data_IF_465305338839
#
_entry.id   IF_465305338839
#
_cell.length_a   1.000
_cell.length_b   1.000
_cell.length_c   1.000
_cell.angle_alpha   90.00
_cell.angle_beta   90.00
_cell.angle_gamma   90.00
#
_symmetry.space_group_name_H-M   'P 1'
#
loop_
_entity.id
_entity.type
_entity.pdbx_description
1 polymer ?
#
# COMPACT_ATOMS: atom_id res chain seq x y z
N UNK A 1 -4.86 32.99 -3.45
CA UNK A 1 -3.73 32.93 -2.93
C UNK A 1 -3.32 31.66 -3.46
N UNK A 2 -2.07 31.03 -4.43
CA UNK A 2 -1.49 30.22 -4.62
C UNK A 2 -1.16 29.27 -4.09
N UNK A 3 -1.44 28.36 -3.85
CA UNK A 3 -1.13 26.78 -3.14
C UNK A 3 -0.08 27.02 -3.71
N UNK A 4 1.30 26.72 -2.58
CA UNK A 4 2.61 26.80 -2.21
C UNK A 4 2.90 25.22 -2.68
N UNK A 5 1.82 24.66 -2.23
CA UNK A 5 2.34 22.86 -2.32
C UNK A 5 1.30 22.65 -3.71
N UNK A 6 1.43 21.47 -4.67
CA UNK A 6 0.14 20.77 -5.18
C UNK A 6 -0.53 19.68 -4.46
N UNK A 7 0.17 19.11 -3.46
CA UNK A 7 -0.37 18.05 -2.71
C UNK A 7 -0.75 18.43 -1.81
N UNK A 8 -1.92 18.02 -1.11
CA UNK A 8 -2.10 17.81 0.58
C UNK A 8 -2.30 16.10 0.79
N UNK A 9 -1.68 16.47 2.45
CA UNK A 9 -1.86 15.10 2.61
C UNK A 9 -2.01 15.14 4.13
N UNK A 10 -3.26 14.35 4.46
CA UNK A 10 -3.63 14.32 5.90
C UNK A 10 -3.17 13.19 6.45
N UNK A 11 -2.59 13.38 7.55
CA UNK A 11 -1.87 11.87 8.62
C UNK A 11 -2.44 11.90 10.12
N UNK A 12 -3.05 10.59 10.26
CA UNK A 12 -3.25 10.24 11.23
C UNK A 12 -1.81 10.28 12.70
N UNK A 13 -3.04 10.03 13.81
CA UNK A 13 -1.92 10.76 14.71
C UNK A 13 -1.46 9.23 15.69
N UNK A 14 -2.29 8.48 16.24
CA UNK A 14 -2.45 7.30 16.96
C UNK A 14 -2.03 6.09 16.46
N UNK A 15 -0.56 5.62 16.58
CA UNK A 15 -0.31 4.28 15.93
C UNK A 15 0.97 4.69 14.68
N UNK A 16 0.39 5.93 14.21
CA UNK A 16 1.52 6.76 13.01
C UNK A 16 2.23 7.47 13.69
N UNK A 17 1.89 8.66 14.71
CA UNK A 17 3.16 9.87 15.09
C UNK A 17 3.28 9.43 16.21
N UNK A 18 2.65 8.99 17.13
CA UNK A 18 2.36 8.51 18.52
C UNK A 18 1.85 7.54 18.96
N UNK A 19 2.52 6.80 19.81
CA UNK A 19 2.74 5.11 20.36
C UNK A 19 1.54 5.21 20.70
N UNK A 20 0.63 4.54 20.43
CA UNK A 20 -1.07 4.62 21.24
C UNK A 20 -0.74 3.05 21.93
N UNK A 21 -1.01 2.00 20.87
CA UNK A 21 -1.32 0.31 21.21
C UNK A 21 -0.24 -0.17 21.97
N UNK A 22 1.00 0.24 21.43
CA UNK A 22 2.09 -0.30 22.09
C UNK A 22 2.41 0.12 23.63
N UNK A 23 2.34 1.69 23.70
CA UNK A 23 1.86 2.11 25.04
C UNK A 23 1.00 1.41 25.65
N UNK A 24 0.09 1.48 25.41
CA UNK A 24 -1.40 1.00 26.17
C UNK A 24 -0.66 -0.08 26.59
N UNK A 25 -0.32 -0.94 25.97
CA UNK A 25 0.40 -2.76 26.47
C UNK A 25 0.90 -2.84 27.60
N UNK A 26 2.12 -1.65 27.24
CA UNK A 26 3.40 -1.44 28.27
C UNK A 26 2.92 -1.13 29.48
N UNK A 27 1.78 -0.14 29.86
CA UNK A 27 1.19 0.34 30.66
C UNK A 27 0.30 -0.80 31.75
N UNK A 28 -0.79 -1.96 31.00
CA UNK A 28 -1.01 -2.48 31.14
C UNK A 28 0.01 -3.96 31.85
N UNK A 29 0.97 -4.31 31.03
CA UNK A 29 1.90 -5.14 31.72
C UNK A 29 2.70 -4.28 32.99
N UNK A 30 2.95 -3.49 32.80
CA UNK A 30 3.11 -2.32 34.45
C UNK A 30 2.11 -2.91 35.63
N UNK A 31 1.27 -2.22 35.40
CA UNK A 31 0.15 -2.77 35.94
C UNK A 31 -0.77 -3.70 36.28
N UNK A 32 -0.69 -4.75 35.67
CA UNK A 32 -1.16 -6.28 35.75
C UNK A 32 -0.53 -7.09 35.99
N UNK A 33 0.80 -7.00 35.79
CA UNK A 33 2.06 -8.08 35.72
C UNK A 33 1.86 -9.13 34.75
N UNK A 34 1.23 -9.46 34.15
CA UNK A 34 0.92 -10.62 32.89
C UNK A 34 2.22 -11.19 32.81
N UNK A 35 1.49 -12.71 32.90
CA UNK A 35 3.00 -13.54 32.42
C UNK A 35 2.30 -14.44 31.60
N UNK A 36 2.62 -15.20 30.23
CA UNK A 36 3.87 -13.85 29.41
C UNK A 36 3.29 -12.33 29.69
N UNK A 37 3.86 -11.54 29.13
CA UNK A 37 3.67 -10.35 29.32
C UNK A 37 2.52 -9.64 27.47
N UNK A 38 1.85 -8.76 28.01
CA UNK A 38 0.64 -8.76 26.67
C UNK A 38 1.83 -7.97 25.69
N UNK A 39 1.60 -9.08 24.56
CA UNK A 39 2.11 -8.21 23.35
C UNK A 39 1.26 -7.59 22.03
N UNK A 40 2.12 -6.73 21.40
CA UNK A 40 1.36 -6.00 20.52
C UNK A 40 1.09 -7.30 19.16
N UNK A 41 1.76 -8.16 19.08
CA UNK A 41 1.17 -9.27 18.60
C UNK A 41 -0.06 -10.12 18.25
N UNK A 42 -0.91 -9.93 19.50
CA UNK A 42 -2.05 -10.22 19.66
C UNK A 42 -3.27 -9.58 19.54
N UNK A 43 -2.96 -7.89 19.03
CA UNK A 43 -3.78 -7.21 18.15
C UNK A 43 -4.11 -7.98 16.53
N UNK A 44 -4.79 -8.88 16.52
CA UNK A 44 -5.17 -9.41 14.98
C UNK A 44 -5.46 -8.52 14.69
N UNK A 45 -6.48 -7.72 14.52
CA UNK A 45 -7.37 -6.82 14.06
C UNK A 45 -7.41 -5.27 14.81
N UNK A 46 -8.02 -4.57 13.95
CA UNK A 46 -8.29 -2.97 14.88
C UNK A 46 -9.83 -3.45 15.34
N UNK A 47 -10.31 -3.00 16.89
CA UNK A 47 -11.22 -3.25 17.71
C UNK A 47 -11.13 -4.30 18.61
N UNK A 48 -12.13 -4.46 19.56
CA UNK A 48 -12.28 -5.42 20.72
C UNK A 48 -12.37 -6.70 20.10
N UNK A 49 -11.52 -7.70 20.98
CA UNK A 49 -10.86 -9.19 20.09
C UNK A 49 -11.74 -9.98 21.48
N UNK A 50 -12.38 -9.68 22.54
CA UNK A 50 -13.05 -10.72 23.92
C UNK A 50 -11.59 -11.28 24.57
N UNK A 51 -10.40 -10.72 24.17
CA UNK A 51 -9.15 -11.46 25.30
C UNK A 51 -8.34 -10.67 25.94
N UNK A 52 -7.40 -10.86 26.88
CA UNK A 52 -6.76 -10.04 27.83
C UNK A 52 -6.35 -9.20 26.60
N UNK A 53 -6.28 -9.24 26.00
CA UNK A 53 -5.54 -7.59 25.24
C UNK A 53 -6.37 -6.43 25.13
N UNK A 54 -7.67 -6.71 25.62
CA UNK A 54 -8.94 -5.96 25.03
C UNK A 54 -8.46 -4.94 26.71
N UNK A 55 -7.80 -5.36 27.76
CA UNK A 55 -7.67 -4.17 28.87
C UNK A 55 -7.34 -3.12 28.24
N UNK A 56 -6.36 -2.82 27.35
CA UNK A 56 -5.88 -1.59 26.36
C UNK A 56 -7.17 -0.41 26.43
N UNK A 57 -8.03 -0.87 26.52
CA UNK A 57 -9.15 0.34 25.94
C UNK A 57 -9.86 1.04 27.55
N UNK A 58 -8.98 0.31 28.91
CA UNK A 58 -8.91 1.25 29.82
C UNK A 58 -8.33 2.42 29.65
N UNK A 59 -6.81 2.41 29.39
CA UNK A 59 -6.45 3.91 28.68
C UNK A 59 -6.81 4.79 27.92
N UNK A 60 -7.32 4.63 27.00
CA UNK A 60 -8.35 4.79 25.90
C UNK A 60 -9.50 6.13 26.64
N UNK A 61 -9.45 6.23 27.91
CA UNK A 61 -10.48 6.97 28.77
C UNK A 61 -9.67 7.60 29.74
N UNK A 62 -8.33 7.81 29.64
CA UNK A 62 -7.46 8.39 30.81
C UNK A 62 -7.25 9.65 30.34
N UNK A 63 -7.19 11.14 30.16
CA UNK A 63 -6.56 11.91 29.85
C UNK A 63 -5.09 12.34 30.13
N UNK A 64 -4.45 11.34 31.38
CA UNK A 64 -2.98 11.30 31.45
C UNK A 64 -2.41 10.73 30.36
N UNK A 65 -3.29 9.49 29.52
CA UNK A 65 -2.42 8.50 28.70
C UNK A 65 -2.20 9.26 27.69
N UNK A 66 -2.97 10.62 27.12
CA UNK A 66 -3.24 11.49 25.83
C UNK A 66 -2.19 12.45 26.15
N UNK A 67 -1.77 12.51 27.80
CA UNK A 67 -0.69 14.01 28.03
C UNK A 67 0.45 12.79 27.98
N UNK A 68 0.65 11.56 28.22
CA UNK A 68 1.80 10.94 28.67
C UNK A 68 2.26 10.29 27.44
N UNK A 69 1.74 10.01 26.53
CA UNK A 69 1.59 9.25 24.90
C UNK A 69 2.63 8.88 24.23
N UNK A 70 4.03 8.87 24.08
CA UNK A 70 5.31 9.32 23.12
C UNK A 70 5.16 9.20 22.16
N UNK A 71 6.18 9.98 21.28
CA UNK A 71 5.93 10.32 19.91
C UNK A 71 6.62 9.23 19.49
N UNK A 72 6.33 8.75 18.50
CA UNK A 72 7.79 7.43 17.83
C UNK A 72 8.92 8.33 17.22
N UNK A 73 9.61 7.40 17.41
CA UNK A 73 11.49 7.17 17.09
C UNK A 73 11.05 8.10 15.87
N UNK A 74 11.40 9.22 15.10
CA UNK A 74 11.58 9.51 13.72
C UNK A 74 10.61 10.23 13.00
N UNK A 75 9.15 10.04 14.08
CA UNK A 75 8.33 11.17 13.82
C UNK A 75 7.98 12.36 13.34
N UNK A 76 9.40 13.40 14.18
CA UNK A 76 9.31 14.83 14.13
C UNK A 76 9.94 15.04 12.90
N UNK A 77 11.14 14.01 12.66
CA UNK A 77 11.99 14.58 11.02
C UNK A 77 10.96 14.19 10.18
N UNK A 78 10.10 12.99 10.17
CA UNK A 78 9.76 12.72 9.36
C UNK A 78 8.61 13.83 8.96
N UNK A 79 7.63 14.83 10.29
CA UNK A 79 6.64 15.69 9.54
C UNK A 79 7.20 17.10 9.48
N UNK A 80 8.57 17.09 9.64
CA UNK A 80 9.53 18.13 9.02
C UNK A 80 9.95 17.99 7.70
N UNK A 81 10.27 17.15 7.58
CA UNK A 81 10.39 16.77 5.57
C UNK A 81 9.26 16.49 4.93
N UNK A 82 8.11 16.02 5.41
CA UNK A 82 6.88 15.93 4.63
C UNK A 82 6.43 17.47 4.35
N UNK A 83 6.43 18.05 5.32
CA UNK A 83 5.54 19.67 5.39
C UNK A 83 6.99 20.39 4.49
N UNK A 84 7.96 20.02 4.19
CA UNK A 84 8.34 20.56 2.70
C UNK A 84 8.38 19.93 1.33
N UNK A 85 7.41 19.00 1.33
CA UNK A 85 6.82 18.54 -0.09
C UNK A 85 5.72 18.37 -0.02
N UNK A 86 4.75 18.54 0.94
CA UNK A 86 3.21 18.88 0.76
C UNK A 86 2.50 19.70 1.84
N UNK A 87 1.39 20.28 1.61
CA UNK A 87 0.59 20.72 2.83
C UNK A 87 0.22 20.21 3.86
N UNK A 88 1.01 19.82 4.96
CA UNK A 88 0.36 18.81 5.93
C UNK A 88 -0.96 19.47 6.74
N UNK A 89 -2.11 18.08 6.79
CA UNK A 89 -3.15 18.33 7.95
C UNK A 89 -2.71 16.98 8.58
N UNK A 90 -3.24 16.99 9.58
CA UNK A 90 -3.49 16.37 10.83
C UNK A 90 -5.42 15.70 11.37
N UNK A 91 -5.81 14.73 10.86
CA UNK A 91 -6.89 13.51 10.72
C UNK A 91 -7.01 12.68 12.12
N UNK A 92 -7.11 13.17 13.23
CA UNK A 92 -7.23 12.16 13.95
C UNK A 92 -8.46 11.78 14.60
N UNK A 93 -8.90 11.00 15.43
CA UNK A 93 -10.07 10.22 15.90
C UNK A 93 -9.31 10.60 18.15
N UNK A 94 -10.38 11.42 18.18
CA UNK A 94 -10.52 11.21 19.70
C UNK A 94 -11.60 11.67 20.58
N UNK A 95 -11.70 11.08 21.79
CA UNK A 95 -12.83 11.51 22.41
C UNK A 95 -12.94 12.89 22.65
N UNK A 96 -14.47 13.51 22.47
CA UNK A 96 -14.24 14.94 22.52
C UNK A 96 -13.98 15.92 23.48
N UNK A 97 -14.34 14.80 24.76
CA UNK A 97 -13.51 15.66 26.20
C UNK A 97 -11.53 15.68 26.26
N UNK A 98 -11.25 15.10 25.78
CA UNK A 98 -9.86 15.19 25.19
C UNK A 98 -8.88 15.96 24.23
N UNK A 99 -9.73 16.34 22.95
CA UNK A 99 -9.56 16.95 21.91
C UNK A 99 -8.63 18.30 22.42
N UNK A 100 -8.62 19.19 23.26
CA UNK A 100 -7.98 19.75 24.01
C UNK A 100 -6.18 19.89 24.48
N UNK A 101 -6.47 18.40 25.08
CA UNK A 101 -5.33 17.85 25.28
C UNK A 101 -4.67 17.49 23.71
N UNK A 102 -4.76 16.73 23.05
CA UNK A 102 -4.42 16.39 21.87
C UNK A 102 -4.00 17.26 20.75
N UNK A 103 -4.66 18.32 20.85
CA UNK A 103 -4.16 19.59 19.97
C UNK A 103 -3.27 20.05 20.96
N UNK A 104 -3.11 20.20 21.88
CA UNK A 104 -2.03 21.04 22.61
C UNK A 104 -0.76 20.43 21.93
N UNK A 105 -0.53 19.01 22.52
CA UNK A 105 0.11 17.66 21.96
C UNK A 105 0.45 18.10 20.63
N UNK A 106 -0.10 17.93 19.73
CA UNK A 106 0.39 18.07 18.28
C UNK A 106 0.62 19.29 18.18
N UNK A 107 0.70 20.48 18.46
CA UNK A 107 1.23 22.01 18.03
C UNK A 107 2.58 22.27 18.88
N UNK A 108 2.95 21.15 19.77
CA UNK A 108 4.29 20.86 21.01
C UNK A 108 5.03 19.92 20.30
N UNK A 109 4.45 19.02 19.48
CA UNK A 109 5.19 17.65 19.12
C UNK A 109 5.52 17.93 17.59
N UNK A 110 4.39 19.01 16.75
CA UNK A 110 5.10 18.32 15.16
C UNK A 110 4.78 20.39 15.03
N UNK A 111 5.22 21.22 15.04
CA UNK A 111 5.11 22.54 15.01
C UNK A 111 5.16 23.05 13.73
N UNK A 112 5.50 22.25 13.08
CA UNK A 112 5.60 22.70 11.30
C UNK A 112 4.03 22.43 10.70
N UNK A 113 2.92 21.72 11.72
CA UNK A 113 1.50 21.88 11.16
C UNK A 113 0.85 22.98 11.71
N UNK A 114 -0.17 23.47 10.91
CA UNK A 114 -0.28 24.92 11.23
C UNK A 114 -1.77 24.17 12.30
N UNK A 115 -2.14 25.23 13.26
CA UNK A 115 -3.49 24.90 14.10
C UNK A 115 -4.53 25.00 13.71
N UNK A 116 -5.10 25.34 12.48
CA UNK A 116 -5.82 25.42 11.75
C UNK A 116 -5.83 24.09 10.51
N UNK A 117 -4.95 23.02 10.18
CA UNK A 117 -4.46 21.98 9.93
C UNK A 117 -5.07 20.72 10.70
N UNK A 118 -5.66 21.06 11.88
CA UNK A 118 -5.67 19.90 12.66
C UNK A 118 -7.46 19.73 13.08
N UNK A 119 -7.33 18.66 12.25
CA UNK A 119 -9.26 18.04 12.12
C UNK A 119 -9.22 17.02 13.06
N UNK A 120 -9.84 17.31 14.03
CA UNK A 120 -10.54 15.59 15.00
C UNK A 120 -11.65 15.51 14.71
N UNK A 121 -11.67 14.24 14.61
CA UNK A 121 -13.29 13.27 14.47
C UNK A 121 -13.12 11.72 13.94
N UNK A 122 -14.34 11.09 13.73
CA UNK A 122 -14.03 9.76 13.53
C UNK A 122 -14.39 9.72 11.98
N UNK A 123 -14.41 10.81 11.27
CA UNK A 123 -15.33 10.75 9.87
C UNK A 123 -14.46 11.46 9.21
N UNK A 124 -13.29 10.73 8.85
CA UNK A 124 -11.98 11.02 8.35
C UNK A 124 -12.41 10.97 6.73
N UNK A 125 -13.40 10.36 6.48
CA UNK A 125 -13.88 10.32 5.05
C UNK A 125 -14.69 11.48 4.43
N UNK A 126 -14.88 12.82 5.25
CA UNK A 126 -14.92 13.55 4.72
C UNK A 126 -13.75 14.64 4.84
N UNK A 127 -12.80 14.39 4.75
CA UNK A 127 -11.69 15.18 4.83
C UNK A 127 -11.11 15.09 3.38
N UNK A 128 -11.10 16.26 1.97
CA UNK A 128 -10.97 16.36 1.39
C UNK A 128 -8.59 16.47 1.52
N UNK A 129 -8.38 15.71 0.75
CA UNK A 129 -6.58 15.80 0.58
C UNK A 129 -6.55 14.15 -0.25
N UNK A 130 -5.15 15.14 -1.09
CA UNK A 130 -4.90 14.27 -2.18
C UNK A 130 -4.34 12.58 -1.82
N UNK A 131 -3.71 12.59 -0.58
CA UNK A 131 -2.86 11.43 0.24
C UNK A 131 -3.36 11.80 1.65
N UNK A 132 -3.88 10.54 2.08
CA UNK A 132 -4.11 10.01 3.15
C UNK A 132 -3.13 9.02 3.91
N UNK A 133 -2.41 9.28 5.33
CA UNK A 133 -1.58 8.36 6.03
C UNK A 133 -2.43 7.88 6.87
N UNK A 134 -2.71 6.81 7.05
CA UNK A 134 -2.99 5.98 8.22
C UNK A 134 -3.46 4.40 8.83
N UNK A 135 -3.03 3.98 9.98
CA UNK A 135 -2.61 2.94 10.34
C UNK A 135 -4.08 1.45 10.26
N UNK A 136 -5.18 2.44 10.15
CA UNK A 136 -6.41 1.94 10.42
C UNK A 136 -6.85 1.23 9.24
N UNK A 137 -7.01 0.32 8.61
CA UNK A 137 -7.53 -0.36 7.47
C UNK A 137 -9.19 0.52 7.11
N UNK A 138 -9.75 0.71 8.08
CA UNK A 138 -11.73 1.18 7.69
C UNK A 138 -10.72 2.36 7.35
N UNK A 139 -10.16 3.06 7.86
CA UNK A 139 -10.00 4.54 7.42
C UNK A 139 -9.26 4.60 6.14
N UNK A 140 -8.36 3.63 5.33
CA UNK A 140 -8.09 3.77 3.89
C UNK A 140 -9.28 3.32 3.37
N UNK A 141 -10.09 2.52 3.43
CA UNK A 141 -11.65 1.97 2.58
C UNK A 141 -12.03 2.65 2.38
N UNK A 142 -12.48 3.19 3.24
CA UNK A 142 -13.42 4.77 3.29
C UNK A 142 -13.01 5.79 2.78
N UNK A 143 -11.42 6.08 2.59
CA UNK A 143 -11.38 7.52 2.38
C UNK A 143 -11.79 7.99 1.01
N UNK A 144 -11.85 9.07 0.83
CA UNK A 144 -12.22 10.04 -0.40
C UNK A 144 -10.89 10.58 -1.33
N UNK A 145 -9.44 10.42 -0.48
CA UNK A 145 -8.10 10.82 -0.83
C UNK A 145 -7.87 9.54 -1.82
N UNK A 146 -7.32 10.28 -3.08
CA UNK A 146 -6.69 9.69 -4.21
C UNK A 146 -5.80 8.78 -4.27
N UNK A 147 -5.18 8.98 -2.99
CA UNK A 147 -3.73 8.06 -2.50
C UNK A 147 -3.89 7.80 -1.50
N UNK A 148 -4.53 6.61 -0.28
CA UNK A 148 -5.13 6.66 0.75
C UNK A 148 -4.04 5.60 1.01
N UNK A 149 -2.67 5.54 2.11
CA UNK A 149 -1.36 5.15 2.12
C UNK A 149 -1.88 4.45 3.28
N UNK A 150 -1.80 2.83 3.43
CA UNK A 150 -1.79 2.61 5.00
C UNK A 150 -0.19 2.08 5.71
N UNK A 151 -0.29 2.60 6.88
CA UNK A 151 0.90 1.99 7.47
C UNK A 151 0.89 0.68 8.20
N UNK A 152 2.19 0.17 7.47
CA UNK A 152 1.76 -1.55 8.27
C UNK A 152 2.01 -1.52 9.98
N UNK A 153 1.24 -1.91 10.34
CA UNK A 153 0.62 -2.59 11.45
C UNK A 153 0.65 -3.82 11.86
N UNK A 154 0.84 -4.63 13.24
CA UNK A 154 0.84 -5.90 13.80
C UNK A 154 -0.82 -6.30 13.23
N UNK A 155 -1.74 -5.60 13.35
CA UNK A 155 -3.26 -5.74 12.92
C UNK A 155 -3.50 -5.01 11.83
N UNK A 156 -2.81 -5.02 11.11
CA UNK A 156 -3.13 -4.95 9.65
C UNK A 156 -2.34 -5.46 8.73
N UNK A 157 -1.63 -6.57 9.25
CA UNK A 157 -0.44 -7.18 8.49
C UNK A 157 -0.75 -7.87 7.30
N UNK A 158 -2.10 -8.72 7.28
CA UNK A 158 -3.06 -9.02 6.28
C UNK A 158 -3.23 -8.08 5.11
N UNK A 159 -3.43 -6.97 5.73
CA UNK A 159 -4.47 -6.47 4.35
C UNK A 159 -3.81 -6.25 3.35
N UNK A 160 -4.60 -6.18 1.99
CA UNK A 160 -3.93 -6.47 0.76
C UNK A 160 -5.10 -5.73 -0.54
N UNK A 161 -3.92 -5.45 -1.56
CA UNK A 161 -4.53 -4.40 -2.41
C UNK A 161 -4.74 -3.29 -2.39
N UNK A 162 -4.46 -2.52 -1.32
CA UNK A 162 -3.94 -1.03 -1.34
C UNK A 162 -2.58 -0.51 -1.44
N UNK A 163 -2.55 0.74 -1.43
CA UNK A 163 -1.06 1.00 -0.95
C UNK A 163 -0.85 0.92 0.42
N UNK A 164 0.53 0.62 0.40
CA UNK A 164 0.90 0.70 1.76
C UNK A 164 2.55 0.79 1.87
N UNK A 165 2.69 1.13 3.41
CA UNK A 165 4.31 1.22 3.48
C UNK A 165 4.91 0.63 4.72
N UNK A 166 6.21 0.29 4.84
CA UNK A 166 6.57 -0.53 6.89
C UNK A 166 7.14 0.70 7.49
N UNK A 167 7.35 2.01 6.41
CA UNK A 167 8.02 3.29 7.20
C UNK A 167 8.18 4.33 6.99
N UNK A 168 8.55 5.27 6.94
CA UNK A 168 8.79 6.88 7.37
C UNK A 168 9.16 7.30 5.94
N UNK A 169 10.40 6.48 5.65
CA UNK A 169 11.10 6.54 4.22
C UNK A 169 10.67 6.18 2.98
N UNK A 170 10.10 5.28 3.15
CA UNK A 170 8.80 4.57 2.24
C UNK A 170 8.12 5.28 1.32
N UNK A 171 7.50 6.16 2.65
CA UNK A 171 6.25 6.92 2.18
C UNK A 171 6.85 7.70 1.78
N UNK A 172 8.18 8.86 2.37
CA UNK A 172 8.43 9.99 1.92
C UNK A 172 8.62 9.71 0.22
N UNK A 173 9.15 8.25 -0.32
CA UNK A 173 9.57 8.19 -1.16
C UNK A 173 8.71 7.95 -2.05
N UNK A 174 7.56 7.58 -1.89
CA UNK A 174 6.37 7.24 -2.69
C UNK A 174 5.61 8.78 -2.99
N UNK A 175 5.94 9.55 -1.80
CA UNK A 175 5.34 10.80 -2.05
C UNK A 175 5.78 11.97 -3.14
N UNK A 176 7.18 11.39 -3.15
CA UNK A 176 7.97 12.18 -4.39
C UNK A 176 7.68 11.42 -5.72
N UNK A 177 7.25 9.98 -5.61
CA UNK A 177 6.88 9.72 -7.06
C UNK A 177 5.31 10.47 -7.23
N UNK A 178 4.83 10.30 -6.21
CA UNK A 178 3.33 10.87 -6.52
C UNK A 178 3.69 11.97 -7.02
N UNK A 179 4.38 13.17 -6.20
CA UNK A 179 4.74 14.56 -6.83
C UNK A 179 5.12 15.09 -7.93
N UNK A 180 5.88 13.80 -8.21
CA UNK A 180 6.68 13.47 -9.76
C UNK A 180 5.38 13.66 -11.13
N UNK A 181 4.66 12.40 -11.21
CA UNK A 181 3.52 12.16 -11.71
C UNK A 181 2.37 13.07 -11.49
N UNK A 182 1.93 13.95 -10.77
CA UNK A 182 1.57 15.41 -10.58
C UNK A 182 2.54 16.25 -11.92
N UNK A 183 3.66 16.05 -12.10
CA UNK A 183 4.22 17.36 -12.88
C UNK A 183 4.46 16.70 -13.98
N UNK A 184 4.92 15.74 -14.19
CA UNK A 184 5.16 15.63 -15.46
C UNK A 184 3.46 15.36 -16.98
N UNK A 185 2.43 15.48 -15.71
CA UNK A 185 1.09 15.07 -17.14
C UNK A 185 1.53 13.19 -17.31
N UNK A 186 0.18 13.20 -18.22
CA UNK A 186 0.07 11.91 -18.57
C UNK A 186 0.69 11.49 -19.96
N UNK A 187 1.79 11.91 -20.13
CA UNK A 187 2.34 12.24 -21.45
C UNK A 187 3.44 10.94 -20.89
N UNK A 188 3.01 9.54 -21.34
CA UNK A 188 4.12 8.47 -20.92
C UNK A 188 3.96 7.68 -21.99
N UNK A 189 4.54 8.32 -23.61
CA UNK A 189 4.90 7.05 -24.62
C UNK A 189 5.98 6.50 -24.35
N UNK A 190 6.21 5.48 -24.53
CA UNK A 190 7.34 4.37 -24.23
C UNK A 190 7.92 4.46 -25.59
N UNK A 191 9.01 6.02 -25.24
CA UNK A 191 9.42 6.18 -26.50
C UNK A 191 11.65 5.54 -26.26
N UNK A 192 11.32 5.00 -25.41
CA UNK A 192 13.14 4.14 -24.77
C UNK A 192 12.61 2.87 -23.88
N UNK A 193 13.33 1.95 -24.24
CA UNK A 193 13.21 0.90 -23.42
C UNK A 193 12.44 1.04 -21.85
N UNK A 194 11.05 0.72 -21.43
CA UNK A 194 10.61 0.93 -20.67
C UNK A 194 10.07 -0.19 -19.83
N UNK A 195 8.99 0.07 -18.49
CA UNK A 195 8.14 -1.08 -17.81
C UNK A 195 7.00 -0.67 -18.09
N UNK A 196 6.22 -1.90 -18.24
CA UNK A 196 4.78 -1.90 -18.39
C UNK A 196 4.25 -2.94 -17.35
N UNK A 197 3.51 -2.50 -16.24
CA UNK A 197 2.78 -2.98 -15.20
C UNK A 197 1.22 -3.08 -15.28
N UNK A 198 1.01 -4.07 -15.81
CA UNK A 198 -0.62 -4.83 -15.27
C UNK A 198 -1.09 -4.30 -13.93
N UNK A 199 -2.18 -3.68 -13.57
CA UNK A 199 -2.48 -3.42 -12.40
C UNK A 199 -3.86 -4.13 -12.24
N UNK A 200 -4.42 -4.68 -11.38
CA UNK A 200 -6.11 -4.33 -11.39
C UNK A 200 -6.17 -5.95 -10.44
N UNK A 201 -7.31 -6.35 -9.77
CA UNK A 201 -7.79 -7.32 -8.76
C UNK A 201 -7.57 -8.77 -9.30
N UNK A 202 -7.27 -9.60 -8.06
CA UNK A 202 -7.26 -11.20 -8.62
C UNK A 202 -8.63 -11.65 -9.48
N UNK A 203 -8.26 -12.39 -10.39
CA UNK A 203 -9.19 -12.87 -11.28
C UNK A 203 -9.48 -11.65 -12.73
N UNK A 204 -8.88 -10.69 -12.65
CA UNK A 204 -8.77 -9.53 -13.96
C UNK A 204 -8.74 -10.00 -15.31
N UNK A 205 -7.24 -10.90 -15.31
CA UNK A 205 -6.96 -11.44 -16.40
C UNK A 205 -5.59 -10.97 -16.99
N UNK A 206 -4.80 -10.24 -15.78
CA UNK A 206 -3.88 -9.76 -16.52
C UNK A 206 -2.57 -10.64 -16.86
N UNK A 207 -2.12 -11.56 -16.36
CA UNK A 207 -1.69 -13.09 -17.06
C UNK A 207 -1.83 -13.25 -18.64
N UNK A 208 -3.03 -13.23 -18.19
CA UNK A 208 -3.77 -13.89 -20.14
C UNK A 208 -3.75 -13.05 -21.08
N UNK A 209 -3.77 -11.44 -20.14
CA UNK A 209 -3.33 -10.19 -21.03
C UNK A 209 -1.90 -9.86 -21.59
N UNK A 210 -1.42 -10.27 -20.47
CA UNK A 210 0.34 -10.22 -20.86
C UNK A 210 0.73 -11.08 -21.50
N UNK A 211 0.22 -12.24 -21.74
CA UNK A 211 0.81 -13.38 -22.49
C UNK A 211 -0.10 -12.93 -24.03
N UNK A 212 -0.93 -12.58 -23.70
CA UNK A 212 -1.74 -11.85 -25.93
C UNK A 212 -0.62 -11.15 -26.32
N UNK A 213 -0.30 -10.04 -24.90
CA UNK A 213 0.62 -8.74 -25.41
C UNK A 213 2.00 -9.43 -26.21
N UNK A 214 2.70 -10.34 -25.41
CA UNK A 214 3.66 -10.98 -25.98
C UNK A 214 3.63 -11.75 -26.87
N UNK A 215 2.62 -12.00 -27.41
CA UNK A 215 2.85 -13.21 -28.67
C UNK A 215 1.96 -12.25 -29.33
N UNK A 216 1.73 -11.18 -29.80
CA UNK A 216 1.92 -10.04 -30.89
C UNK A 216 3.01 -9.28 -30.93
N UNK A 217 3.76 -9.18 -30.15
CA UNK A 217 5.16 -8.68 -30.68
C UNK A 217 6.64 -8.77 -29.61
N UNK A 218 7.44 -8.90 -30.52
CA UNK A 218 8.77 -8.99 -30.02
C UNK A 218 9.74 -7.91 -28.78
N UNK A 219 9.26 -6.59 -29.35
CA UNK A 219 9.27 -5.45 -28.57
C UNK A 219 9.25 -5.84 -26.38
N UNK A 220 8.64 -6.64 -26.25
CA UNK A 220 8.34 -6.96 -24.83
C UNK A 220 8.94 -7.88 -24.07
N UNK A 221 9.52 -8.02 -22.90
CA UNK A 221 9.75 -9.36 -21.72
C UNK A 221 9.51 -9.13 -21.21
N UNK A 222 9.14 -10.43 -20.82
CA UNK A 222 8.09 -10.68 -19.41
C UNK A 222 9.25 -10.82 -18.62
N UNK A 223 8.73 -9.85 -17.35
CA UNK A 223 9.63 -9.82 -15.64
C UNK A 223 9.18 -11.14 -15.49
N UNK A 224 9.95 -12.37 -14.66
CA UNK A 224 9.56 -13.40 -13.85
C UNK A 224 9.97 -12.73 -12.34
N UNK A 225 8.92 -13.04 -11.24
CA UNK A 225 8.86 -12.40 -10.82
C UNK A 225 9.35 -13.84 -9.31
N UNK A 226 9.70 -14.11 -8.03
CA UNK A 226 10.09 -14.82 -7.29
C UNK A 226 8.72 -15.32 -6.46
N UNK A 227 8.60 -16.44 -5.91
CA UNK A 227 8.01 -16.73 -5.09
C UNK A 227 8.00 -17.79 -4.24
N UNK A 228 7.71 -18.13 -2.89
CA UNK A 228 7.67 -19.19 -2.11
C UNK A 228 6.52 -20.33 -2.05
N UNK A 229 5.75 -19.62 -3.10
CA UNK A 229 4.90 -20.92 -2.92
C UNK A 229 4.89 -22.20 -3.73
N UNK A 230 4.18 -23.31 -3.69
CA UNK A 230 4.46 -24.51 -4.28
C UNK A 230 4.48 -24.35 -6.00
N UNK A 231 4.88 -24.81 -6.44
CA UNK A 231 4.72 -24.89 -7.97
C UNK A 231 3.50 -25.66 -8.64
N UNK A 232 3.16 -26.71 -7.91
CA UNK A 232 2.21 -27.85 -7.91
C UNK A 232 0.82 -26.63 -7.49
N UNK A 233 0.85 -25.75 -6.70
CA UNK A 233 -0.69 -25.05 -6.90
C UNK A 233 -0.65 -24.41 -7.66
N UNK A 234 0.20 -23.85 -8.49
CA UNK A 234 -0.58 -22.36 -9.33
C UNK A 234 -0.33 -23.18 -10.86
N UNK A 235 -1.79 -22.84 -11.48
CA UNK A 235 -1.72 -23.05 -13.48
C UNK A 235 -1.07 -22.21 -13.81
N UNK A 236 -0.08 -21.64 -13.36
CA UNK A 236 0.44 -20.65 -14.19
C UNK A 236 1.95 -20.81 -13.84
N UNK A 237 2.74 -22.03 -14.06
CA UNK A 237 4.44 -22.26 -13.83
C UNK A 237 5.58 -21.49 -14.63
N UNK A 238 4.56 -20.52 -15.39
CA UNK A 238 5.68 -19.45 -16.48
C UNK A 238 5.97 -17.92 -15.84
N UNK A 239 5.62 -17.92 -14.95
CA UNK A 239 5.45 -15.98 -13.85
C UNK A 239 6.23 -16.49 -13.05
N UNK A 240 7.12 -17.30 -12.47
CA UNK A 240 7.63 -17.33 -11.01
C UNK A 240 8.69 -18.32 -11.02
N UNK A 241 9.89 -17.65 -10.52
CA UNK A 241 10.36 -18.84 -10.00
C UNK A 241 10.36 -19.17 -8.43
N UNK A 242 10.30 -20.46 -8.43
CA UNK A 242 10.41 -20.86 -7.16
C UNK A 242 11.17 -21.12 -6.32
N UNK A 243 11.22 -20.25 -5.23
CA UNK A 243 12.11 -20.54 -3.97
C UNK A 243 12.06 -21.09 -2.84
N UNK A 244 12.87 -21.89 -1.79
CA UNK A 244 12.41 -21.60 -0.35
C UNK A 244 12.26 -20.63 0.37
N UNK A 245 11.79 -20.42 1.50
CA UNK A 245 11.27 -19.41 2.29
C UNK A 245 12.45 -18.61 3.20
N UNK A 246 13.88 -19.47 3.06
CA UNK A 246 14.89 -19.20 3.25
C UNK A 246 15.65 -18.46 2.70
N UNK A 247 16.12 -18.89 1.47
CA UNK A 247 16.49 -17.95 0.24
C UNK A 247 15.56 -16.75 -0.61
N UNK A 248 14.20 -16.88 -0.36
CA UNK A 248 13.77 -15.71 -0.55
C UNK A 248 13.84 -14.77 0.98
N UNK A 249 13.73 -14.90 2.20
CA UNK A 249 14.23 -14.39 3.04
C UNK A 249 15.79 -13.57 2.70
N UNK A 250 16.87 -14.53 2.11
CA UNK A 250 18.08 -14.14 2.27
C UNK A 250 18.25 -12.75 1.14
N UNK A 251 17.34 -13.17 0.13
CA UNK A 251 17.45 -12.30 -1.26
C UNK A 251 16.25 -10.66 -0.63
N UNK A 252 15.66 -10.52 0.12
CA UNK A 252 14.99 -9.57 0.87
C UNK A 252 16.25 -9.26 1.42
N UNK A 253 16.74 -9.85 2.91
CA UNK A 253 17.82 -9.11 3.56
C UNK A 253 18.92 -8.40 2.77
N UNK A 254 19.54 -9.08 2.12
CA UNK A 254 20.50 -8.55 0.90
C UNK A 254 19.98 -7.50 0.11
N UNK A 255 19.30 -6.95 -0.21
CA UNK A 255 18.56 -6.24 -0.68
C UNK A 255 18.15 -6.15 -2.52
N UNK A 256 18.64 -7.61 -2.85
CA UNK A 256 18.48 -7.94 -4.15
C UNK A 256 17.17 -7.84 -4.45
N UNK A 257 15.95 -7.64 -3.94
CA UNK A 257 14.72 -7.61 -3.58
C UNK A 257 14.45 -6.13 -3.88
N UNK A 258 14.15 -5.26 -4.87
CA UNK A 258 13.16 -3.59 -4.59
C UNK A 258 11.89 -3.70 -4.32
N UNK A 259 11.51 -5.01 -4.73
CA UNK A 259 10.14 -5.37 -3.75
C UNK A 259 9.48 -6.28 -3.44
N UNK A 260 8.91 -6.52 -2.11
CA UNK A 260 8.54 -8.08 -1.60
C UNK A 260 7.23 -8.05 -1.16
N UNK A 261 6.84 -8.73 -1.01
CA UNK A 261 5.09 -8.99 -0.63
C UNK A 261 5.16 -9.84 0.44
N UNK A 262 4.01 -10.48 1.29
CA UNK A 262 3.43 -11.65 1.83
C UNK A 262 1.78 -11.22 1.32
N UNK A 263 1.63 -12.64 0.95
CA UNK A 263 0.02 -13.05 0.68
C UNK A 263 -0.05 -14.21 0.44
N UNK A 264 -1.39 -14.16 0.87
CA UNK A 264 -1.90 -16.04 0.99
C UNK A 264 -0.84 -17.17 2.13
N UNK A 265 0.29 -16.40 2.56
CA UNK A 265 1.11 -16.81 3.61
C UNK A 265 2.23 -17.06 2.86
N UNK A 266 2.51 -16.82 1.36
CA UNK A 266 3.68 -16.85 0.54
C UNK A 266 4.30 -15.66 0.31
N UNK A 267 5.42 -15.93 0.00
CA UNK A 267 6.15 -14.12 -0.24
C UNK A 267 6.10 -14.28 -1.71
N UNK A 268 6.25 -13.00 -2.34
CA UNK A 268 6.08 -12.28 -3.44
C UNK A 268 7.14 -11.57 -3.82
N UNK A 269 8.37 -11.53 -4.68
CA UNK A 269 9.07 -10.91 -4.89
C UNK A 269 9.83 -10.36 -6.25
N UNK A 270 10.52 -9.65 -6.43
CA UNK A 270 10.89 -9.03 -8.13
C UNK A 270 12.53 -8.68 -7.91
N UNK A 271 13.78 -9.03 -8.52
CA UNK A 271 14.97 -8.77 -8.34
C UNK A 271 15.13 -7.05 -9.42
N UNK A 272 15.76 -6.05 -8.50
CA UNK A 272 16.27 -4.88 -9.73
C UNK A 272 17.00 -5.62 -10.61
N UNK A 273 18.25 -6.63 -10.64
CA UNK A 273 18.69 -6.90 -11.62
C UNK A 273 17.75 -7.50 -12.54
N UNK A 274 17.09 -8.06 -12.61
CA UNK A 274 16.42 -9.00 -13.49
C UNK A 274 15.38 -7.75 -14.69
N UNK A 275 14.87 -6.71 -14.08
CA UNK A 275 14.06 -5.74 -14.80
C UNK A 275 15.68 -5.09 -15.96
N UNK A 276 16.54 -4.30 -15.05
CA UNK A 276 17.35 -4.18 -15.48
C UNK A 276 18.40 -4.57 -16.62
N UNK A 277 18.30 -6.06 -16.68
CA UNK A 277 18.29 -6.82 -17.73
C UNK A 277 17.97 -7.04 -18.71
N UNK A 278 16.76 -6.63 -18.68
CA UNK A 278 15.71 -6.62 -19.80
C UNK A 278 15.77 -5.34 -20.32
N UNK A 279 16.01 -4.15 -19.70
CA UNK A 279 15.98 -2.89 -20.18
C UNK A 279 17.22 -2.33 -21.06
N UNK A 280 18.60 -3.23 -20.45
CA UNK A 280 19.58 -3.68 -21.19
C UNK A 280 19.59 -4.22 -22.24
N UNK A 281 19.03 -4.85 -22.45
CA UNK A 281 18.31 -5.65 -24.02
C UNK A 281 18.04 -5.05 -25.01
N UNK A 282 17.39 -3.98 -24.78
CA UNK A 282 16.68 -3.05 -25.42
C UNK A 282 15.27 -3.40 -25.44
N UNK A 283 14.79 -4.08 -24.82
CA UNK A 283 13.73 -4.58 -24.64
C UNK A 283 12.89 -3.99 -23.49
N UNK A 284 11.38 -3.83 -23.57
CA UNK A 284 10.63 -3.15 -22.88
C UNK A 284 10.24 -4.20 -22.07
N UNK A 285 9.72 -3.89 -20.47
CA UNK A 285 9.30 -4.93 -19.65
C UNK A 285 7.91 -5.08 -19.57
N UNK A 286 7.17 -6.06 -19.44
CA UNK A 286 5.90 -6.22 -19.11
C UNK A 286 5.85 -7.18 -18.05
N UNK A 287 4.89 -6.69 -16.61
CA UNK A 287 4.94 -7.41 -15.93
C UNK A 287 3.32 -7.39 -15.07
N UNK A 288 2.83 -8.11 -14.13
CA UNK A 288 1.54 -7.94 -13.75
C UNK A 288 1.87 -8.20 -12.33
N UNK A 289 1.36 -6.86 -11.48
CA UNK A 289 1.95 -6.50 -10.16
C UNK A 289 0.47 -6.43 -9.37
N UNK A 290 0.61 -6.32 -7.83
CA UNK A 290 -0.39 -5.49 -7.26
C UNK A 290 0.09 -3.72 -7.40
N UNK A 291 -0.79 -2.62 -6.92
CA UNK A 291 -0.09 -1.31 -7.08
C UNK A 291 1.28 -0.95 -5.90
N UNK A 292 1.65 -1.57 -4.58
CA UNK A 292 2.38 -1.77 -4.48
C UNK A 292 4.02 -1.73 -4.93
N UNK A 293 3.71 -3.11 -5.67
CA UNK A 293 5.23 -3.42 -6.61
C UNK A 293 4.98 -2.55 -7.39
N UNK A 294 3.76 -1.65 -8.39
CA UNK A 294 3.73 -1.49 -9.33
C UNK A 294 4.54 0.04 -8.60
N UNK A 295 3.82 1.11 -7.77
CA UNK A 295 4.53 1.97 -7.63
C UNK A 295 6.16 1.96 -6.57
N UNK A 296 6.46 0.72 -6.20
CA UNK A 296 7.70 0.10 -5.96
C UNK A 296 8.88 0.39 -7.21
N UNK A 297 8.01 -0.33 -8.17
CA UNK A 297 8.97 -0.33 -9.52
C UNK A 297 8.76 1.67 -9.94
N UNK A 298 8.05 2.30 -10.04
CA UNK A 298 8.22 3.82 -9.91
C UNK A 298 9.41 4.50 -9.03
N UNK A 299 9.22 3.91 -7.86
CA UNK A 299 10.15 4.56 -6.79
C UNK A 299 12.28 3.78 -7.31
N UNK A 300 12.11 3.07 -8.44
CA UNK A 300 13.53 2.73 -8.60
C UNK A 300 13.50 2.86 -10.09
N UNK A 301 12.63 3.04 -11.24
CA UNK A 301 13.11 2.89 -12.32
C UNK A 301 12.30 4.63 -12.79
N UNK A 302 12.83 5.17 -13.57
CA UNK A 302 12.15 5.84 -14.60
C UNK A 302 11.17 5.33 -15.52
N UNK A 303 10.61 5.69 -16.56
CA UNK A 303 9.77 5.22 -17.53
C UNK A 303 8.93 4.02 -17.23
N UNK A 304 8.20 4.12 -16.03
CA UNK A 304 7.51 3.08 -15.57
C UNK A 304 5.97 3.21 -15.88
N UNK A 305 4.78 2.82 -16.79
CA UNK A 305 3.43 2.78 -16.94
C UNK A 305 2.96 1.94 -16.41
N UNK A 306 1.99 2.22 -15.73
CA UNK A 306 0.92 1.61 -14.94
C UNK A 306 -0.68 1.03 -15.84
N UNK A 307 -0.71 0.24 -15.90
CA UNK A 307 -2.00 0.13 -16.73
C UNK A 307 -3.75 -0.75 -15.83
N UNK A 308 -4.88 -0.07 -15.33
CA UNK A 308 -5.10 -0.90 -14.61
C UNK A 308 -6.51 -1.83 -15.43
N UNK A 309 -6.33 -2.68 -15.32
CA UNK A 309 -7.28 -3.82 -15.69
C UNK A 309 -8.61 -3.99 -15.26
N UNK A 310 -9.66 -3.21 -15.79
CA UNK A 310 -10.91 -3.26 -15.22
C UNK A 310 -11.82 -4.39 -15.37
N UNK A 311 -12.22 -4.87 -14.55
CA UNK A 311 -13.60 -6.59 -14.80
C UNK A 311 -14.53 -5.81 -14.10
N UNK A 312 -16.01 -6.62 -14.72
CA UNK A 312 -17.01 -6.41 -14.02
C UNK A 312 -16.73 -6.88 -12.44
N UNK A 313 -17.46 -6.63 -11.54
CA UNK A 313 -17.41 -7.31 -10.09
C UNK A 313 -17.48 -8.83 -10.30
N UNK A 314 -19.31 -9.05 -10.62
CA UNK A 314 -19.62 -10.39 -10.68
C UNK A 314 -18.46 -11.19 -12.17
N UNK A 315 -17.60 -10.92 -12.81
CA UNK A 315 -17.47 -12.02 -13.39
C UNK A 315 -15.72 -11.89 -12.60
N UNK A 316 -15.34 -10.70 -12.10
CA UNK A 316 -13.79 -11.09 -10.84
C UNK A 316 -14.37 -11.79 -9.81
N UNK A 317 -15.32 -11.64 -9.14
CA UNK A 317 -16.23 -12.95 -8.48
C UNK A 317 -16.26 -14.39 -8.59
N UNK A 318 -16.50 -14.49 -10.04
CA UNK A 318 -17.31 -16.03 -10.47
C UNK A 318 -15.43 -16.60 -11.22
N UNK A 319 -14.78 -15.62 -11.54
CA UNK A 319 -13.19 -16.06 -11.58
C UNK A 319 -12.42 -16.41 -10.57
N UNK A 320 -12.61 -15.97 -9.38
CA UNK A 320 -12.20 -16.47 -7.97
C UNK A 320 -12.60 -17.29 -7.27
N UNK A 321 -13.84 -18.07 -7.44
CA UNK A 321 -14.39 -18.97 -6.91
C UNK A 321 -14.48 -20.30 -7.64
N UNK A 322 -13.91 -20.09 -9.00
CA UNK A 322 -13.33 -21.31 -9.73
C UNK A 322 -12.10 -21.33 -10.01
N UNK A 323 -11.46 -20.79 -9.07
CA UNK A 323 -9.85 -21.44 -8.95
C UNK A 323 -9.67 -22.48 -8.03
N UNK A 324 -8.51 -23.45 -7.82
CA UNK A 324 -8.25 -24.19 -7.28
C UNK A 324 -7.55 -23.95 -6.23
N UNK A 325 -8.11 -23.29 -5.55
CA UNK A 325 -7.38 -22.86 -3.96
C UNK A 325 -8.01 -22.96 -2.70
N UNK A 326 -7.39 -22.94 -1.28
CA UNK A 326 -8.22 -22.79 0.00
C UNK A 326 -9.69 -21.90 -0.31
N UNK A 327 -10.54 -22.11 0.78
CA UNK A 327 -11.82 -21.21 0.78
C UNK A 327 -11.10 -19.70 1.61
N UNK A 328 -10.30 -19.78 2.29
CA UNK A 328 -9.79 -18.80 3.02
C UNK A 328 -8.93 -17.86 1.53
N UNK A 329 -7.94 -18.05 1.04
CA UNK A 329 -7.60 -17.79 0.07
C UNK A 329 -8.40 -17.45 -0.61
N UNK A 330 -9.56 -17.60 -0.99
CA UNK A 330 -10.48 -17.56 -2.15
C UNK A 330 -11.86 -16.30 -1.02
N UNK A 331 -11.24 -16.22 0.21
CA UNK A 331 -12.04 -14.97 0.98
C UNK A 331 -11.46 -13.67 1.23
N UNK A 332 -9.63 -13.92 1.20
CA UNK A 332 -9.13 -12.82 1.36
C UNK A 332 -8.99 -12.30 0.14
N UNK A 333 -9.32 -12.77 -1.20
CA UNK A 333 -9.32 -12.46 -2.96
C UNK A 333 -10.60 -11.48 -3.17
N UNK A 334 -11.72 -12.01 -2.48
CA UNK A 334 -13.01 -11.48 -2.81
C UNK A 334 -12.89 -10.39 -1.64
N UNK A 335 -12.40 -10.02 -0.51
CA UNK A 335 -12.25 -8.54 0.36
C UNK A 335 -11.56 -7.45 -0.47
N UNK A 336 -10.23 -8.13 -0.90
CA UNK A 336 -9.47 -7.16 -1.32
C UNK A 336 -9.75 -6.72 -3.04
N UNK A 337 -11.07 -7.06 -2.86
CA UNK A 337 -11.76 -6.64 -4.70
C UNK A 337 -11.92 -5.17 -4.55
N UNK A 338 -12.38 -4.72 -3.08
CA UNK A 338 -12.82 -3.15 -2.82
C UNK A 338 -12.05 -2.45 -2.88
N UNK A 339 -10.72 -2.47 -2.29
CA UNK A 339 -9.53 -1.97 -2.23
C UNK A 339 -8.82 -1.72 -3.09
N UNK A 340 -8.95 -2.91 -3.85
CA UNK A 340 -8.13 -3.15 -5.17
C UNK A 340 -8.95 -1.51 -6.45
N UNK A 341 -10.26 -1.72 -6.33
CA UNK A 341 -10.70 -0.90 -6.71
C UNK A 341 -10.30 0.62 -7.61
N UNK A 342 -9.83 1.20 -6.17
CA UNK A 342 -9.53 2.75 -6.02
C UNK A 342 -8.39 2.85 -6.82
N UNK A 343 -7.28 1.56 -7.02
CA UNK A 343 -6.19 1.71 -7.31
C UNK A 343 -6.26 1.89 -9.04
N UNK A 344 -7.32 1.95 -9.37
CA UNK A 344 -7.71 2.60 -11.04
C UNK A 344 -7.44 3.95 -11.36
N UNK A 345 -7.51 4.99 -10.15
CA UNK A 345 -7.09 6.49 -9.62
C UNK A 345 -5.67 6.74 -9.98
N UNK A 346 -4.98 5.92 -9.28
CA UNK A 346 -3.42 5.74 -9.21
C UNK A 346 -2.97 5.54 -10.54
N UNK A 347 -3.31 4.42 -11.24
CA UNK A 347 -2.71 4.03 -12.36
C UNK A 347 -2.63 5.73 -13.67
N UNK A 348 -1.76 5.00 -14.67
CA UNK A 348 -1.41 5.95 -15.64
C UNK A 348 -2.87 5.94 -16.76
N UNK A 349 -2.88 4.38 -17.18
CA UNK A 349 -4.44 4.23 -17.71
C UNK A 349 -5.22 3.19 -17.11
N UNK A 350 -6.14 2.98 -17.74
CA UNK A 350 -7.42 2.01 -17.55
C UNK A 350 -7.76 1.82 -18.86
N UNK A 351 -7.76 0.15 -18.69
CA UNK A 351 -8.21 -0.87 -20.17
C UNK A 351 -9.83 -1.24 -19.01
N UNK A 352 -10.42 -1.07 -20.03
CA UNK A 352 -12.21 -2.08 -19.87
C UNK A 352 -11.54 -3.01 -21.04
N UNK A 353 -12.47 -4.46 -20.95
CA UNK A 353 -12.14 -5.22 -22.23
C UNK A 353 -13.26 -5.83 -22.33
N UNK A 354 -14.00 -6.49 -23.41
CA UNK A 354 -14.65 -7.99 -23.44
C UNK A 354 -13.98 -8.83 -23.67
N UNK A 355 -12.90 -9.20 -24.63
CA UNK A 355 -12.07 -10.14 -25.06
C UNK A 355 -10.50 -9.99 -24.34
N UNK A 356 -10.02 -10.96 -24.11
CA UNK A 356 -8.36 -10.85 -23.83
C UNK A 356 -7.85 -10.22 -25.27
N UNK A 357 -8.18 -10.27 -26.43
CA UNK A 357 -7.05 -9.71 -27.46
C UNK A 357 -7.45 -8.91 -27.62
N UNK A 358 -8.83 -7.91 -27.03
CA UNK A 358 -9.27 -6.84 -27.42
C UNK A 358 -8.64 -5.91 -26.36
N UNK A 359 -8.66 -6.53 -25.11
CA UNK A 359 -7.32 -5.97 -23.85
C UNK A 359 -5.62 -5.64 -24.47
N UNK A 360 -5.57 -7.00 -25.15
CA UNK A 360 -3.95 -6.42 -25.40
C UNK A 360 -3.90 -5.46 -26.81
N UNK A 361 -4.92 -5.54 -27.96
CA UNK A 361 -4.87 -4.39 -28.74
C UNK A 361 -5.13 -3.05 -28.51
N UNK A 362 -5.46 -2.69 -26.86
CA UNK A 362 -5.76 -1.70 -26.40
C UNK A 362 -4.17 -0.97 -25.65
N UNK A 363 -3.55 -1.87 -25.15
CA UNK A 363 -2.54 -2.14 -24.35
C UNK A 363 -1.38 -1.64 -25.09
N UNK A 364 -1.30 -2.24 -26.77
CA UNK A 364 -0.47 -2.19 -27.64
C UNK A 364 -0.96 -0.55 -28.37
N UNK A 365 -1.94 -0.13 -28.26
CA UNK A 365 -1.90 1.30 -28.92
C UNK A 365 -1.71 2.05 -27.66
N UNK A 366 -2.01 2.24 -26.44
CA UNK A 366 -1.87 3.03 -25.53
C UNK A 366 0.18 3.28 -25.32
N UNK A 367 0.54 2.11 -25.81
CA UNK A 367 1.77 2.22 -25.64
C UNK A 367 2.80 2.78 -27.20
N UNK A 368 2.39 2.37 -28.12
CA UNK A 368 2.53 2.98 -29.31
C UNK A 368 2.20 4.52 -29.85
N UNK A 369 1.78 5.30 -28.89
CA UNK A 369 1.33 6.89 -28.54
C UNK A 369 2.58 7.37 -28.32
#
# INVERSE_FOLDING_TARGET
MSRKFRLSTALDIDDLLMECTGYAIKLANEKYKYDPPLSIYEMEHWGRHGTRVDVIYEYFNDPEFYRTQPVYQGAKEFVRKLSTMTEVFVSTAIPPEFMGIRAKRIMEEFPEIPADHIYMGSRKDKIQVDILFDDAMHNILNSSARYPILMRRPWNRDATGMLAVNNYDEFLRLVEVISESYAIGKDTSLTEPGIVVLVGPSGSGKSKIATKVLSQTDKFQKLVSYTTNDPTAVEENQWYNYVSVDTFRQMCDSGEMFQSTMYAGHGYGSRKQDVQSILDSGRHVLTTMDICGAMSLKTHFKNVVTIYIKREKKALMTSILRKNSSIEDKVNRLIAIESERQNAEICDYLVQFETYDDAAAQILKILNQ
#
